data_IF_516503385039
#
_entry.id   IF_516503385039
#
_cell.length_a   1.000
_cell.length_b   1.000
_cell.length_c   1.000
_cell.angle_alpha   90.00
_cell.angle_beta   90.00
_cell.angle_gamma   90.00
#
_symmetry.space_group_name_H-M   'P 1'
#
loop_
_entity.id
_entity.type
_entity.pdbx_description
1 polymer ?
#
# COMPACT_ATOMS: atom_id res chain seq x y z
N UNK A 1 -13.10 -43.39 0.59
CA UNK A 1 -12.59 -41.76 0.79
C UNK A 1 -13.34 -40.95 0.35
N UNK A 2 -14.32 -40.84 -0.56
CA UNK A 2 -15.25 -39.30 -1.23
C UNK A 2 -15.81 -38.86 0.43
N UNK A 3 -16.37 -39.89 1.64
CA UNK A 3 -17.21 -39.72 2.76
C UNK A 3 -16.22 -39.23 3.71
N UNK A 4 -15.09 -39.48 4.08
CA UNK A 4 -14.06 -38.24 4.75
C UNK A 4 -13.45 -37.96 3.87
N UNK A 5 -13.49 -37.61 2.82
CA UNK A 5 -12.43 -36.04 2.13
C UNK A 5 -13.79 -35.36 2.53
N UNK A 6 -15.06 -35.69 2.24
CA UNK A 6 -16.04 -34.62 2.39
C UNK A 6 -16.79 -34.06 3.82
N UNK A 7 -16.38 -35.03 4.51
CA UNK A 7 -16.45 -34.86 6.44
C UNK A 7 -14.89 -33.69 6.87
N UNK A 8 -13.87 -34.07 6.02
CA UNK A 8 -12.98 -33.33 6.67
C UNK A 8 -13.12 -31.64 5.60
N UNK A 9 -13.48 -31.55 4.68
CA UNK A 9 -13.39 -30.17 3.89
C UNK A 9 -14.69 -29.67 4.55
N UNK A 10 -15.74 -30.05 5.54
CA UNK A 10 -16.93 -29.67 6.02
C UNK A 10 -16.29 -28.83 7.36
N UNK A 11 -15.43 -29.86 7.89
CA UNK A 11 -14.66 -29.23 9.15
C UNK A 11 -14.32 -28.27 9.17
N UNK A 12 -13.29 -28.25 7.85
CA UNK A 12 -12.20 -26.98 7.57
C UNK A 12 -12.55 -25.88 7.74
N UNK A 13 -13.75 -26.04 6.57
CA UNK A 13 -15.00 -24.86 6.65
C UNK A 13 -15.13 -24.24 7.45
N UNK A 14 -16.05 -24.80 8.39
CA UNK A 14 -16.45 -24.51 9.84
C UNK A 14 -16.04 -24.26 11.09
N UNK A 15 -14.64 -24.17 11.28
CA UNK A 15 -13.87 -24.55 12.07
C UNK A 15 -13.58 -22.78 12.35
N UNK A 16 -13.81 -22.30 13.15
CA UNK A 16 -13.70 -20.91 13.79
C UNK A 16 -11.99 -20.55 13.16
N UNK A 17 -10.72 -21.72 13.97
CA UNK A 17 -9.31 -20.99 13.50
C UNK A 17 -9.33 -21.26 12.51
N UNK A 18 -9.73 -21.86 10.98
CA UNK A 18 -9.72 -21.54 9.65
C UNK A 18 -10.15 -20.19 9.48
N UNK A 19 -11.48 -19.22 9.96
CA UNK A 19 -11.45 -18.33 9.37
C UNK A 19 -10.90 -17.20 10.44
N UNK A 20 -10.62 -17.28 11.44
CA UNK A 20 -9.12 -16.52 12.33
C UNK A 20 -7.94 -16.53 11.31
N UNK A 21 -7.40 -18.05 10.75
CA UNK A 21 -6.36 -17.46 9.92
C UNK A 21 -6.42 -16.90 9.01
N UNK A 22 -7.75 -16.80 8.07
CA UNK A 22 -7.31 -16.25 7.15
C UNK A 22 -7.63 -14.42 7.32
N UNK A 23 -8.51 -13.92 8.47
CA UNK A 23 -8.11 -12.93 8.95
C UNK A 23 -6.64 -12.50 9.69
N UNK A 24 -5.71 -13.31 10.17
CA UNK A 24 -4.64 -12.95 10.58
C UNK A 24 -3.46 -12.96 9.31
N UNK A 25 -3.57 -13.90 7.91
CA UNK A 25 -3.12 -14.08 6.76
C UNK A 25 -2.98 -12.32 6.71
N UNK A 26 -4.24 -12.00 5.85
CA UNK A 26 -4.42 -10.85 5.66
C UNK A 26 -3.79 -9.58 6.49
N UNK A 27 -3.96 -9.27 7.56
CA UNK A 27 -3.65 -8.55 8.44
C UNK A 27 -1.98 -8.86 8.44
N UNK A 28 -1.66 -9.80 8.48
CA UNK A 28 0.06 -9.86 8.05
C UNK A 28 0.83 -9.58 6.68
N UNK A 29 -0.46 -9.51 5.86
CA UNK A 29 0.08 -9.12 4.67
C UNK A 29 0.50 -7.62 4.13
N UNK A 30 -1.01 -6.81 5.47
CA UNK A 30 -1.26 -5.43 5.66
C UNK A 30 0.08 -4.97 6.31
N UNK A 31 0.50 -6.14 6.59
CA UNK A 31 1.94 -5.37 8.23
C UNK A 31 3.21 -5.11 6.92
N UNK A 32 3.11 -6.00 6.52
CA UNK A 32 4.51 -6.21 5.42
C UNK A 32 3.97 -5.29 4.48
N UNK A 33 2.69 -4.42 4.38
CA UNK A 33 3.11 -3.49 2.98
C UNK A 33 2.94 -2.24 4.38
N UNK A 34 3.33 -1.73 5.15
CA UNK A 34 3.60 -0.62 5.83
C UNK A 34 4.63 0.29 4.90
N UNK A 35 4.92 1.60 4.77
CA UNK A 35 5.33 2.09 3.92
C UNK A 35 7.01 2.14 4.46
N UNK A 36 7.20 1.62 6.02
CA UNK A 36 8.26 1.58 6.63
C UNK A 36 9.60 0.59 5.69
N UNK A 37 9.24 -0.45 5.18
CA UNK A 37 9.68 -1.05 4.18
C UNK A 37 9.29 -0.61 2.97
N UNK A 38 10.07 0.17 2.24
CA UNK A 38 10.37 0.81 1.09
C UNK A 38 10.06 -0.32 -0.18
N UNK A 39 8.97 -0.15 -0.53
CA UNK A 39 7.97 -1.06 -1.60
C UNK A 39 8.84 -1.39 -2.57
N UNK A 40 9.81 -2.05 -2.85
CA UNK A 40 10.68 -2.68 -3.63
C UNK A 40 9.68 -3.63 -4.78
N UNK A 41 10.04 -3.88 -5.42
CA UNK A 41 10.02 -4.02 -6.79
C UNK A 41 10.29 -6.13 -6.19
N UNK A 42 11.14 -6.39 -5.44
CA UNK A 42 11.52 -7.53 -4.80
C UNK A 42 9.78 -7.96 -3.38
N UNK A 43 9.63 -7.05 -2.93
CA UNK A 43 8.29 -7.08 -2.07
C UNK A 43 6.95 -7.74 -2.58
N UNK A 44 7.01 -6.88 -3.67
CA UNK A 44 5.91 -7.23 -4.91
C UNK A 44 5.90 -8.81 -5.55
N UNK A 45 6.92 -8.57 -5.83
CA UNK A 45 7.32 -10.00 -6.84
C UNK A 45 6.90 -10.80 -5.70
N UNK A 46 7.34 -10.90 -4.20
CA UNK A 46 7.03 -11.97 -3.19
C UNK A 46 5.63 -12.09 -2.41
N UNK A 47 4.92 -11.08 -3.07
CA UNK A 47 3.22 -11.05 -2.77
C UNK A 47 3.20 -10.64 -1.19
N UNK A 48 4.48 -9.69 -0.74
CA UNK A 48 3.60 -9.17 0.33
C UNK A 48 3.87 -10.76 1.92
N UNK A 49 5.24 -11.43 0.91
CA UNK A 49 5.04 -12.04 2.37
C UNK A 49 4.67 -13.53 2.43
N UNK A 50 3.50 -13.48 1.09
CA UNK A 50 2.57 -14.62 1.08
C UNK A 50 2.99 -15.64 1.15
N UNK A 51 4.00 -15.95 0.37
CA UNK A 51 4.41 -17.80 1.19
C UNK A 51 4.75 -17.69 2.54
N UNK A 52 5.73 -17.08 3.39
CA UNK A 52 5.94 -17.08 4.41
C UNK A 52 4.88 -17.25 5.14
N UNK A 53 3.77 -16.06 5.07
CA UNK A 53 2.75 -15.95 6.12
C UNK A 53 1.75 -17.22 5.63
N UNK A 54 1.65 -17.69 4.93
CA UNK A 54 1.11 -19.44 4.53
C UNK A 54 1.74 -20.25 5.45
N UNK A 55 2.92 -20.64 4.80
CA UNK A 55 3.88 -21.80 5.81
C UNK A 55 3.15 -21.82 7.43
N UNK A 56 3.44 -20.56 7.92
CA UNK A 56 3.15 -20.38 9.54
C UNK A 56 1.93 -20.88 10.11
N UNK A 57 0.98 -20.45 8.98
CA UNK A 57 -0.60 -20.39 9.35
C UNK A 57 -0.75 -22.37 9.28
N UNK A 58 0.02 -22.61 7.95
CA UNK A 58 -0.25 -23.87 7.47
C UNK A 58 -0.06 -25.24 8.76
N UNK A 59 1.22 -24.95 9.51
CA UNK A 59 1.42 -25.43 10.84
C UNK A 59 1.09 -25.24 11.77
N UNK A 60 0.45 -24.01 12.22
CA UNK A 60 -0.84 -24.07 13.08
C UNK A 60 -1.85 -25.14 13.10
N UNK A 61 -2.43 -24.46 11.53
CA UNK A 61 -3.92 -25.39 11.45
C UNK A 61 -3.15 -27.08 11.57
N UNK A 62 -2.62 -27.18 10.96
CA UNK A 62 -2.08 -28.56 10.99
C UNK A 62 -1.85 -29.23 12.34
N UNK A 63 -1.21 -28.39 13.42
CA UNK A 63 -1.15 -28.86 14.58
C UNK A 63 -2.94 -28.74 15.34
N UNK A 64 -3.53 -28.01 14.88
CA UNK A 64 -4.96 -27.87 15.46
C UNK A 64 -5.49 -29.13 14.95
N UNK A 65 -5.66 -29.42 14.00
CA UNK A 65 -6.14 -30.56 13.36
C UNK A 65 -6.16 -31.99 13.99
N UNK A 66 -4.47 -31.96 14.58
CA UNK A 66 -4.92 -33.39 15.19
C UNK A 66 -4.84 -33.12 16.89
N UNK A 67 -4.64 -31.62 17.08
CA UNK A 67 -5.29 -31.46 18.82
C UNK A 67 -6.64 -31.37 19.19
N UNK A 68 -7.67 -30.86 17.99
CA UNK A 68 -9.19 -30.88 17.90
C UNK A 68 -9.45 -32.50 18.21
N UNK A 69 -9.06 -33.43 17.35
CA UNK A 69 -9.55 -34.87 17.47
C UNK A 69 -8.92 -35.56 18.60
N UNK A 70 -7.89 -35.46 19.35
CA UNK A 70 -7.08 -35.59 20.52
C UNK A 70 -7.93 -34.93 21.72
N UNK A 71 -8.08 -33.73 21.86
CA UNK A 71 -9.13 -33.10 22.70
C UNK A 71 -10.69 -33.49 22.97
N UNK A 72 -10.99 -34.07 22.00
CA UNK A 72 -12.53 -34.44 21.73
C UNK A 72 -12.40 -36.01 21.41
N UNK A 73 -11.20 -36.97 22.02
CA UNK A 73 -11.73 -38.53 22.10
C UNK A 73 -12.16 -38.69 21.07
N UNK A 74 -12.29 -38.13 19.67
CA UNK A 74 -12.89 -38.75 18.49
C UNK A 74 -11.87 -39.46 17.67
N UNK A 75 -10.24 -39.23 17.69
CA UNK A 75 -9.48 -40.32 17.03
C UNK A 75 -9.49 -41.69 16.70
N UNK A 76 -9.97 -42.53 18.31
CA UNK A 76 -10.58 -43.88 18.32
C UNK A 76 -11.44 -44.20 17.87
N UNK A 77 -12.75 -43.65 17.48
CA UNK A 77 -13.43 -43.63 16.93
C UNK A 77 -13.38 -43.22 15.17
N UNK A 78 -12.66 -42.58 14.99
CA UNK A 78 -12.33 -42.48 13.60
C UNK A 78 -11.27 -43.28 12.76
N UNK A 79 -10.73 -44.38 13.36
CA UNK A 79 -9.52 -45.00 13.34
C UNK A 79 -10.20 -46.77 12.98
N UNK A 80 -11.23 -46.68 14.01
CA UNK A 80 -11.96 -47.86 14.10
C UNK A 80 -13.25 -48.29 13.05
N UNK A 81 -14.47 -46.61 12.90
CA UNK A 81 -15.30 -47.16 11.92
C UNK A 81 -14.73 -46.55 10.49
N UNK A 82 -13.55 -46.42 10.41
CA UNK A 82 -12.94 -45.87 8.89
C UNK A 82 -11.97 -47.52 8.39
N UNK A 83 -13.13 -47.92 7.17
CA UNK A 83 -12.60 -49.11 6.80
C UNK A 83 -11.17 -49.15 6.15
N UNK A 84 -10.01 -48.37 6.08
CA UNK A 84 -8.95 -48.07 5.96
C UNK A 84 -8.68 -46.45 6.78
N UNK A 85 -7.64 -47.11 7.49
CA UNK A 85 -6.30 -45.88 8.30
C UNK A 85 -5.23 -45.08 7.92
N UNK A 86 -5.52 -45.35 6.81
CA UNK A 86 -4.47 -44.68 5.76
C UNK A 86 -5.15 -44.00 5.35
N UNK A 87 -6.81 -44.03 5.01
CA UNK A 87 -7.49 -43.59 3.91
C UNK A 87 -8.33 -41.82 4.86
N UNK A 88 -7.78 -42.15 6.08
CA UNK A 88 -8.21 -41.29 6.95
C UNK A 88 -7.04 -40.03 7.08
N UNK A 89 -6.19 -40.23 7.23
CA UNK A 89 -4.69 -39.50 7.10
C UNK A 89 -4.14 -39.19 5.74
N UNK A 90 -4.85 -39.91 4.25
CA UNK A 90 -4.83 -38.70 3.56
C UNK A 90 -5.71 -37.69 2.85
N UNK A 91 -7.16 -38.20 3.01
CA UNK A 91 -8.19 -37.28 3.57
C UNK A 91 -7.71 -35.51 4.28
N UNK A 92 -7.22 -35.73 5.03
CA UNK A 92 -6.73 -34.83 5.84
C UNK A 92 -5.34 -33.84 5.48
N UNK A 93 -4.30 -34.77 4.63
CA UNK A 93 -3.28 -34.33 3.93
C UNK A 93 -3.86 -33.56 3.03
N UNK A 94 -4.96 -33.77 1.55
CA UNK A 94 -5.14 -33.37 0.84
C UNK A 94 -6.46 -32.53 1.08
N UNK A 95 -7.12 -32.01 2.11
CA UNK A 95 -7.62 -30.59 2.49
C UNK A 95 -6.74 -29.90 2.87
N UNK A 96 -5.55 -29.97 3.69
CA UNK A 96 -4.98 -29.56 3.87
C UNK A 96 -3.74 -28.42 2.79
N UNK A 97 -3.75 -29.49 2.01
CA UNK A 97 -3.09 -28.77 0.19
C UNK A 97 -4.12 -27.97 -0.45
N UNK A 98 -4.82 -28.64 -0.06
CA UNK A 98 -6.07 -27.69 -0.72
C UNK A 98 -6.04 -26.39 -0.15
N UNK A 99 -6.61 -26.65 1.04
CA UNK A 99 -6.54 -25.21 2.02
C UNK A 99 -5.49 -23.91 1.16
N UNK A 100 -4.17 -24.66 1.46
CA UNK A 100 -3.52 -23.90 0.98
C UNK A 100 -2.63 -23.15 -0.20
N UNK A 101 -3.96 -23.79 -1.46
CA UNK A 101 -3.84 -23.25 -2.38
C UNK A 101 -4.64 -22.16 -2.49
N UNK A 102 -5.99 -22.49 -1.96
CA UNK A 102 -7.17 -21.43 -1.54
C UNK A 102 -6.05 -20.04 -1.16
N UNK A 103 -5.38 -20.25 -0.09
CA UNK A 103 -4.81 -19.44 0.93
C UNK A 103 -3.89 -18.17 -0.11
N UNK A 104 -2.74 -19.11 -1.04
CA UNK A 104 -2.00 -18.68 -1.85
C UNK A 104 -2.82 -18.09 -2.90
N UNK A 105 -4.18 -18.36 -3.63
CA UNK A 105 -5.07 -17.84 -4.68
C UNK A 105 -5.17 -16.78 -4.26
N UNK A 106 -5.66 -16.33 -2.64
CA UNK A 106 -6.07 -15.44 -2.00
C UNK A 106 -5.25 -14.32 -1.65
N UNK A 107 -4.10 -15.01 -1.35
CA UNK A 107 -2.46 -14.03 -1.20
C UNK A 107 -2.53 -13.39 -2.61
N UNK A 108 -2.50 -14.02 -3.62
CA UNK A 108 -2.62 -13.26 -5.06
C UNK A 108 -3.31 -12.53 -5.26
N UNK A 109 -4.42 -12.64 -5.36
CA UNK A 109 -5.65 -11.45 -5.45
C UNK A 109 -5.47 -10.34 -4.89
N UNK A 110 -4.87 -10.58 -3.19
CA UNK A 110 -5.04 -9.58 -2.30
C UNK A 110 -3.78 -8.60 -2.63
N UNK A 111 -3.24 -9.22 -2.94
CA UNK A 111 -1.54 -8.55 -3.64
C UNK A 111 -1.74 -7.74 -4.72
N UNK A 112 -2.70 -8.02 -5.39
CA UNK A 112 -3.37 -7.24 -6.30
C UNK A 112 -4.06 -6.01 -6.29
N UNK A 113 -4.99 -6.23 -5.24
CA UNK A 113 -5.62 -5.14 -4.69
C UNK A 113 -4.71 -4.15 -3.64
N UNK A 114 -3.31 -4.45 -3.52
CA UNK A 114 -2.57 -3.95 -2.53
C UNK A 114 -2.08 -3.57 -3.49
N UNK A 115 -1.30 -3.73 -4.33
CA UNK A 115 -0.72 -3.47 -6.00
C UNK A 115 -1.56 -2.36 -6.41
N UNK A 116 -3.10 -2.23 -6.63
CA UNK A 116 -4.14 -1.59 -7.22
C UNK A 116 -4.16 -0.46 -6.06
N UNK A 117 -4.43 -0.15 -5.04
CA UNK A 117 -4.51 0.40 -3.94
C UNK A 117 -3.32 1.48 -3.63
N UNK A 118 -1.69 0.30 -3.80
CA UNK A 118 -0.87 1.46 -3.65
C UNK A 118 -0.08 1.61 -4.80
N UNK A 119 -0.02 1.47 -6.13
CA UNK A 119 0.75 1.82 -7.23
C UNK A 119 -0.52 2.88 -8.01
N UNK A 120 -1.69 3.01 -8.32
CA UNK A 120 -2.65 3.03 -8.81
C UNK A 120 -2.12 4.81 -8.93
N UNK A 121 -2.12 5.37 -9.95
CA UNK A 121 -1.42 7.31 -10.00
C UNK A 121 -2.93 7.90 -10.35
N UNK A 122 -3.80 6.93 -10.73
CA UNK A 122 -4.95 8.01 -10.61
C UNK A 122 -5.58 8.14 -8.85
N UNK A 123 -5.59 7.50 -8.26
CA UNK A 123 -5.35 8.08 -6.38
C UNK A 123 -4.78 8.99 -6.23
N UNK A 124 -3.57 9.21 -6.72
CA UNK A 124 -2.31 10.37 -6.77
C UNK A 124 -3.17 11.02 -7.22
N UNK A 125 -3.42 11.24 -8.46
CA UNK A 125 -4.24 12.24 -8.98
C UNK A 125 -5.75 12.85 -8.91
N UNK A 126 -6.38 11.78 -8.06
CA UNK A 126 -8.13 12.46 -6.97
C UNK A 126 -7.44 13.23 -5.87
N UNK A 127 -6.37 12.62 -5.31
CA UNK A 127 -6.10 13.31 -4.12
C UNK A 127 -5.41 15.04 -4.11
N UNK A 128 -4.75 14.95 -5.45
CA UNK A 128 -3.65 16.27 -6.21
C UNK A 128 -4.77 17.41 -6.11
N UNK A 129 -5.82 16.47 -7.45
CA UNK A 129 -6.95 17.22 -8.29
C UNK A 129 -7.76 18.00 -6.87
N UNK A 130 -8.03 17.64 -5.96
CA UNK A 130 -8.24 18.22 -4.45
C UNK A 130 -7.61 20.02 -3.85
N UNK A 131 -6.55 19.75 -4.56
CA UNK A 131 -5.85 21.10 -4.61
C UNK A 131 -6.50 22.30 -5.35
N UNK A 132 -7.49 22.72 -5.07
CA UNK A 132 -7.94 23.93 -5.56
C UNK A 132 -7.41 25.36 -5.99
N UNK A 133 -7.30 24.77 -7.73
CA UNK A 133 -6.93 25.71 -8.21
C UNK A 133 -7.87 26.83 -8.83
N UNK A 134 -8.01 28.13 -8.25
CA UNK A 134 -9.14 28.89 -8.38
C UNK A 134 -8.30 29.67 -9.80
N UNK A 135 -9.02 29.02 -11.10
CA UNK A 135 -8.57 30.03 -11.96
C UNK A 135 -8.42 31.24 -12.11
N UNK A 136 -9.56 31.86 -11.17
CA UNK A 136 -9.35 33.37 -10.91
C UNK A 136 -9.02 34.10 -10.80
N UNK A 137 -7.61 33.76 -10.27
CA UNK A 137 -6.79 34.29 -9.14
C UNK A 137 -5.16 34.51 -10.23
N UNK A 138 -4.58 35.48 -10.13
CA UNK A 138 -3.11 35.28 -10.62
C UNK A 138 -2.09 34.04 -10.30
N UNK A 139 -1.62 33.70 -11.34
CA UNK A 139 -1.15 32.53 -11.61
C UNK A 139 0.22 32.54 -10.23
N UNK A 140 0.57 33.48 -10.09
CA UNK A 140 1.31 33.50 -8.69
C UNK A 140 0.76 32.79 -7.53
N UNK A 141 -0.50 33.02 -7.32
CA UNK A 141 -1.23 33.00 -6.57
C UNK A 141 -2.23 31.68 -6.42
N UNK A 142 -1.89 31.10 -7.51
CA UNK A 142 -2.24 29.76 -7.94
C UNK A 142 -1.47 28.73 -7.47
N UNK A 143 -0.12 29.28 -7.49
CA UNK A 143 1.28 28.59 -7.07
C UNK A 143 1.12 28.83 -5.96
N UNK A 144 1.00 29.74 -5.49
CA UNK A 144 1.08 30.00 -3.38
C UNK A 144 0.12 28.51 -3.10
N UNK A 145 -1.21 28.99 -3.50
CA UNK A 145 -2.68 28.06 -2.66
C UNK A 145 -2.22 26.05 -3.35
N UNK A 146 -1.30 25.82 -4.07
CA UNK A 146 -0.86 25.04 -4.55
C UNK A 146 0.17 24.57 -3.36
N UNK A 147 1.29 25.44 -3.23
CA UNK A 147 2.34 25.00 -2.63
C UNK A 147 1.83 24.90 -0.87
N UNK A 148 1.08 26.14 -0.50
CA UNK A 148 0.39 26.03 0.79
C UNK A 148 -0.44 24.57 1.29
N UNK A 149 -1.29 24.53 0.72
CA UNK A 149 -1.92 23.28 0.51
C UNK A 149 -1.31 22.12 0.74
N UNK A 150 -0.09 21.66 -0.20
CA UNK A 150 0.92 21.05 -0.03
C UNK A 150 1.48 20.76 1.43
N UNK A 151 1.93 21.88 1.74
CA UNK A 151 2.67 22.07 2.95
C UNK A 151 1.90 21.39 4.40
N UNK A 152 0.84 22.12 3.85
CA UNK A 152 -0.12 21.57 4.83
C UNK A 152 -1.20 20.35 5.07
N UNK A 153 -0.92 19.75 3.94
CA UNK A 153 -1.54 18.21 3.99
C UNK A 153 0.35 17.28 4.95
N UNK A 154 0.89 18.01 4.35
CA UNK A 154 2.64 17.11 5.28
C UNK A 154 2.60 16.77 6.50
N UNK A 155 1.72 18.33 6.88
CA UNK A 155 1.46 18.49 8.51
C UNK A 155 0.42 17.32 8.87
N UNK A 156 -0.74 17.54 8.01
CA UNK A 156 -1.85 16.70 8.83
C UNK A 156 -1.66 14.99 8.38
N UNK A 157 -1.20 14.70 7.13
CA UNK A 157 -1.00 13.62 6.83
C UNK A 157 0.07 12.75 6.03
N UNK A 158 1.05 13.64 7.11
CA UNK A 158 2.76 12.61 6.11
C UNK A 158 2.65 11.53 5.65
N UNK A 159 2.13 10.52 6.48
CA UNK A 159 2.11 9.20 5.61
C UNK A 159 1.45 9.12 4.16
N UNK A 160 0.50 9.42 4.03
CA UNK A 160 -0.26 9.68 2.91
C UNK A 160 0.62 10.24 1.77
N UNK A 161 1.26 11.73 1.91
CA UNK A 161 2.31 12.32 1.57
C UNK A 161 3.74 11.50 1.07
N UNK A 162 4.15 11.13 1.52
CA UNK A 162 4.75 10.05 2.03
C UNK A 162 4.88 9.00 0.31
N UNK A 163 3.86 8.55 0.84
CA UNK A 163 3.14 7.20 -0.21
C UNK A 163 3.17 8.35 -2.04
N UNK A 164 2.71 9.08 -1.54
CA UNK A 164 1.97 10.03 -2.77
C UNK A 164 3.14 10.46 -3.39
N UNK A 165 4.28 11.27 -2.82
CA UNK A 165 5.37 11.79 -3.73
C UNK A 165 7.06 10.81 -3.56
N UNK A 166 6.71 10.71 -2.41
CA UNK A 166 8.32 9.87 -2.22
C UNK A 166 8.49 8.42 -2.15
N UNK A 167 7.80 7.59 -2.74
CA UNK A 167 7.63 6.06 -2.70
C UNK A 167 8.37 5.63 -3.91
N UNK A 168 9.18 4.96 -3.72
CA UNK A 168 10.21 4.41 -5.02
C UNK A 168 9.49 3.77 -6.04
N UNK A 169 8.20 3.17 -5.75
CA UNK A 169 7.10 2.77 -6.94
C UNK A 169 6.73 4.32 -7.56
N UNK A 170 6.81 5.18 -7.36
CA UNK A 170 6.15 6.72 -7.80
C UNK A 170 7.12 6.87 -8.87
N UNK A 171 8.55 7.04 -8.19
CA UNK A 171 9.38 7.13 -9.13
C UNK A 171 9.38 6.62 -10.65
N UNK A 172 9.17 5.65 -11.04
CA UNK A 172 9.11 4.99 -12.58
C UNK A 172 8.12 5.86 -13.12
N UNK A 173 6.40 6.32 -12.31
CA UNK A 173 5.67 7.00 -12.52
C UNK A 173 6.45 8.27 -13.18
N UNK A 174 6.96 8.92 -12.41
CA UNK A 174 7.48 10.28 -12.23
C UNK A 174 7.97 10.25 -13.88
N UNK A 175 9.10 9.35 -14.12
CA UNK A 175 10.02 8.73 -15.17
C UNK A 175 9.41 8.69 -16.46
N UNK A 176 8.34 7.40 -16.14
CA UNK A 176 8.15 6.18 -17.62
C UNK A 176 6.80 6.98 -18.70
N UNK A 177 6.31 7.57 -18.00
CA UNK A 177 5.18 8.53 -18.71
C UNK A 177 4.96 10.31 -18.18
N UNK A 178 5.23 11.13 -18.83
CA UNK A 178 5.14 12.75 -18.81
C UNK A 178 3.38 12.62 -18.24
N UNK A 179 2.60 12.03 -19.01
CA UNK A 179 1.24 12.26 -19.24
C UNK A 179 0.45 11.36 -18.40
N UNK A 180 0.73 10.76 -17.57
CA UNK A 180 0.23 10.09 -16.35
C UNK A 180 -0.20 10.79 -15.25
N UNK A 181 0.79 12.01 -15.19
CA UNK A 181 0.84 13.22 -13.91
C UNK A 181 0.55 14.40 -14.25
N UNK A 182 -0.71 14.62 -14.21
CA UNK A 182 -1.19 15.78 -14.89
C UNK A 182 -0.66 17.15 -13.99
N UNK A 183 -0.76 16.80 -12.59
CA UNK A 183 -0.34 17.82 -11.24
C UNK A 183 1.05 18.13 -11.97
N UNK A 184 2.00 17.63 -11.75
CA UNK A 184 3.55 18.44 -12.17
C UNK A 184 3.70 18.62 -13.54
N UNK A 185 2.87 18.44 -14.23
CA UNK A 185 2.92 19.27 -15.47
C UNK A 185 2.46 20.80 -15.39
N UNK A 186 1.11 20.86 -14.44
CA UNK A 186 0.48 22.06 -14.11
C UNK A 186 1.17 22.82 -13.07
N UNK A 187 2.22 22.14 -12.50
CA UNK A 187 3.03 22.95 -11.81
C UNK A 187 4.15 23.60 -12.63
N UNK A 188 4.92 22.81 -13.92
CA UNK A 188 5.67 23.16 -14.55
C UNK A 188 4.88 24.54 -15.00
N UNK A 189 4.00 24.13 -16.21
CA UNK A 189 3.00 25.33 -16.71
C UNK A 189 3.09 26.67 -15.54
N UNK A 190 2.31 26.20 -15.06
CA UNK A 190 2.31 27.90 -13.97
C UNK A 190 3.70 28.26 -13.55
N UNK A 191 4.83 27.24 -13.38
CA UNK A 191 6.15 27.97 -13.14
C UNK A 191 6.89 28.88 -14.53
N UNK A 192 6.57 28.48 -15.28
CA UNK A 192 6.84 28.93 -16.92
C UNK A 192 6.48 30.54 -16.94
N UNK A 193 5.12 30.31 -16.87
CA UNK A 193 4.17 31.74 -16.44
C UNK A 193 4.51 32.65 -15.81
N UNK A 194 5.48 32.02 -14.42
CA UNK A 194 5.65 33.04 -13.46
C UNK A 194 7.15 33.45 -13.58
N UNK A 195 7.86 32.74 -14.27
CA UNK A 195 9.18 32.69 -14.28
C UNK A 195 10.02 34.17 -14.77
N UNK A 196 10.81 34.98 -14.15
CA UNK A 196 11.25 36.59 -14.26
C UNK A 196 12.61 36.39 -15.38
N UNK A 197 12.71 35.25 -16.21
CA UNK A 197 12.96 35.29 -16.90
C UNK A 197 14.83 35.07 -17.01
N UNK A 198 15.10 35.07 -15.68
CA UNK A 198 16.59 34.80 -14.71
C UNK A 198 17.67 33.51 -14.78
N UNK A 199 16.19 32.69 -14.60
CA UNK A 199 16.97 31.21 -15.08
C UNK A 199 16.22 30.79 -16.26
N UNK A 200 16.83 29.41 -16.43
CA UNK A 200 15.91 28.86 -17.63
C UNK A 200 14.32 28.19 -17.31
N UNK A 201 13.96 28.15 -17.64
CA UNK A 201 12.34 27.30 -17.14
C UNK A 201 12.49 26.32 -16.37
N UNK A 202 13.18 24.97 -17.12
CA UNK A 202 13.42 23.88 -15.90
C UNK A 202 14.04 24.07 -14.18
N UNK A 203 15.01 24.83 -14.97
CA UNK A 203 16.44 25.34 -13.45
C UNK A 203 15.22 26.43 -12.57
N UNK A 204 13.97 27.18 -12.84
CA UNK A 204 13.24 27.81 -12.37
C UNK A 204 12.14 26.76 -11.42
N UNK A 205 11.64 26.02 -12.91
CA UNK A 205 10.86 24.84 -11.63
C UNK A 205 11.21 24.11 -10.73
N UNK A 206 13.14 23.24 -11.11
CA UNK A 206 13.67 22.78 -10.08
C UNK A 206 14.15 23.67 -8.60
N UNK A 207 13.72 24.88 -9.29
CA UNK A 207 14.33 25.92 -7.51
C UNK A 207 13.65 26.23 -6.76
N UNK A 208 11.83 25.98 -7.42
CA UNK A 208 10.79 26.35 -7.12
C UNK A 208 9.74 25.23 -6.59
N UNK A 209 10.52 24.50 -7.11
CA UNK A 209 9.76 22.57 -6.69
C UNK A 209 10.45 22.26 -5.56
N UNK A 210 12.48 22.43 -5.64
CA UNK A 210 12.56 21.33 -4.80
C UNK A 210 12.62 22.46 -3.36
N UNK A 211 12.07 23.72 -3.26
CA UNK A 211 11.91 24.65 -2.23
C UNK A 211 10.60 23.88 -1.45
N UNK A 212 9.20 23.71 -2.19
CA UNK A 212 7.93 23.38 -1.89
C UNK A 212 8.57 21.78 -1.09
N UNK A 213 9.04 21.01 -1.96
CA UNK A 213 9.50 19.51 -1.51
C UNK A 213 10.29 20.01 -0.03
N UNK A 214 11.77 20.34 0.06
CA UNK A 214 12.43 20.83 1.10
C UNK A 214 11.47 21.51 2.30
N UNK A 215 10.93 22.45 1.92
CA UNK A 215 10.51 22.47 3.97
C UNK A 215 9.51 21.55 3.64
N UNK A 216 8.49 20.83 3.04
CA UNK A 216 7.29 19.82 3.67
C UNK A 216 8.42 19.23 4.12
N UNK A 217 9.33 18.75 3.77
CA UNK A 217 10.05 17.38 4.23
C UNK A 217 10.41 17.98 6.14
N UNK A 218 10.96 19.10 6.37
CA UNK A 218 11.02 19.62 7.33
C UNK A 218 9.84 19.37 8.15
N UNK A 219 8.64 20.21 8.24
CA UNK A 219 7.91 19.85 8.60
C UNK A 219 7.63 18.66 8.72
N UNK A 220 7.29 17.56 7.62
CA UNK A 220 6.96 16.35 8.41
C UNK A 220 7.91 15.29 9.17
N UNK A 221 9.14 16.05 9.22
CA UNK A 221 10.36 15.33 10.47
C UNK A 221 9.84 16.23 11.85
N UNK A 222 9.15 17.31 11.96
CA UNK A 222 8.85 17.74 13.22
C UNK A 222 9.60 18.90 13.12
N UNK A 223 10.67 19.49 12.33
CA UNK A 223 11.75 20.08 12.78
C UNK A 223 11.07 21.50 12.77
N UNK A 224 10.23 21.62 12.01
CA UNK A 224 9.59 22.93 11.90
C UNK A 224 8.15 22.87 12.17
N UNK A 225 7.34 23.97 12.64
CA UNK A 225 5.78 23.57 12.18
C UNK A 225 5.83 24.91 10.93
N UNK A 226 4.65 24.33 10.35
CA UNK A 226 4.00 24.78 9.00
C UNK A 226 3.64 26.02 9.47
N UNK A 227 3.92 27.49 8.40
CA UNK A 227 4.04 28.86 8.67
C UNK A 227 3.61 29.36 7.12
N UNK A 228 2.13 29.48 6.68
CA UNK A 228 1.77 29.42 5.22
C UNK A 228 2.50 31.08 4.95
N UNK A 229 3.05 32.14 5.73
CA UNK A 229 4.00 33.26 5.60
C UNK A 229 5.21 32.56 5.10
N UNK A 230 5.76 32.14 5.81
CA UNK A 230 7.20 31.49 4.97
C UNK A 230 6.98 30.79 3.90
N UNK A 231 6.03 30.46 3.26
CA UNK A 231 5.74 29.78 1.81
C UNK A 231 5.67 31.16 1.27
N UNK A 232 4.80 32.06 1.37
CA UNK A 232 4.37 33.61 0.95
C UNK A 232 5.32 34.72 0.81
N UNK A 233 6.28 34.10 1.43
CA UNK A 233 7.46 35.11 1.17
C UNK A 233 8.52 34.58 0.16
N UNK A 234 9.06 33.45 0.17
CA UNK A 234 9.84 32.55 -0.37
C UNK A 234 9.55 32.44 -1.70
N UNK A 235 8.21 32.26 -1.90
CA UNK A 235 8.21 32.04 -3.23
C UNK A 235 7.72 33.30 -3.94
N UNK A 236 7.51 34.74 -3.15
CA UNK A 236 7.25 35.83 -3.97
C UNK A 236 8.92 36.18 -4.00
N UNK A 237 9.97 35.57 -3.31
CA UNK A 237 11.43 36.09 -3.34
C UNK A 237 11.77 35.51 -5.04
N UNK A 238 11.65 33.65 -5.11
CA UNK A 238 12.03 33.22 -5.95
C UNK A 238 11.30 33.95 -7.69
N UNK A 239 10.02 34.37 -7.12
CA UNK A 239 9.84 34.79 -8.48
C UNK A 239 10.29 36.15 -9.18
N UNK A 240 10.91 36.59 -8.23
CA UNK A 240 11.49 38.23 -8.79
C UNK A 240 10.80 39.33 -7.97
N UNK A 241 9.61 38.44 -7.31
CA UNK A 241 8.75 39.67 -6.22
C UNK A 241 9.61 40.78 -5.54
N UNK A 242 9.37 41.89 -5.48
CA UNK A 242 9.67 43.62 -5.17
C UNK A 242 8.68 43.26 -3.64
#
# INVERSE_FOLDING_TARGET
>A
MKTNLSHEFYKMIRQRSSWVAVIVFFGLMLYSATPTAYITKNLISQGFGTGQWVIIIMITLSANFIAMELKNNTMTTLLYKSPNRWGVFVAKLIVLIVYSIILLIAGFIFTLIIKAVLVNSHFAQQFVTKFAINNEVSVFDQILQIAQQFCKKFQKQPQVMDFLFFNPTIIQVYQADKDDFSFLQTIQRLAQQVNPGILNDQQFFEQLWSFIQGYSLLIKNGVITYDPQVVKVTLSQIVGGK
#
